data_IF_075003395086
#
_entry.id   IF_075003395086
#
_cell.length_a   1.000
_cell.length_b   1.000
_cell.length_c   1.000
_cell.angle_alpha   90.00
_cell.angle_beta   90.00
_cell.angle_gamma   90.00
#
_symmetry.space_group_name_H-M   'P 1'
#
loop_
_entity.id
_entity.type
_entity.pdbx_description
1 polymer ?
#
# COMPACT_ATOMS: atom_id res chain seq x y z
N UNK A 1 20.66 9.96 3.84
CA UNK A 1 20.47 8.88 2.76
C UNK A 1 19.19 8.68 2.19
N UNK A 2 20.03 8.12 0.93
CA UNK A 2 18.50 8.01 -0.58
C UNK A 2 18.11 6.97 -0.76
N UNK A 3 17.71 6.09 0.21
CA UNK A 3 17.64 4.84 0.37
C UNK A 3 16.34 4.85 -0.19
N UNK A 4 16.05 3.98 -1.50
CA UNK A 4 14.45 3.80 -1.74
C UNK A 4 13.83 2.50 -2.12
N UNK A 5 12.88 2.16 -0.66
CA UNK A 5 12.06 0.73 -1.03
C UNK A 5 11.34 0.61 -2.36
N UNK A 6 10.63 -0.44 -2.61
CA UNK A 6 10.02 -0.96 -3.71
C UNK A 6 8.37 -1.09 -3.13
N UNK A 7 7.67 -0.57 -4.04
CA UNK A 7 6.09 -1.30 -4.52
C UNK A 7 6.01 -2.27 -5.13
N UNK A 8 5.59 -3.52 -4.76
CA UNK A 8 4.91 -4.25 -5.86
C UNK A 8 3.67 -4.94 -6.20
N UNK A 9 3.35 -4.78 -5.03
CA UNK A 9 1.55 -4.69 -5.05
C UNK A 9 1.09 -3.69 -4.67
N UNK A 10 0.12 -2.86 -5.33
CA UNK A 10 -0.69 -3.07 -6.34
C UNK A 10 0.24 -2.95 -7.71
N UNK A 11 0.46 -3.90 -8.54
CA UNK A 11 0.78 -3.68 -10.37
C UNK A 11 0.61 -2.56 -10.74
N UNK A 12 1.30 -1.71 -11.22
CA UNK A 12 0.94 -1.15 -12.32
C UNK A 12 -0.27 -1.29 -13.52
N UNK A 13 -1.62 -0.90 -13.71
CA UNK A 13 -2.77 -1.14 -14.58
C UNK A 13 -3.21 -1.88 -13.97
N UNK A 14 -3.16 -2.47 -12.62
CA UNK A 14 -4.08 -3.99 -12.10
C UNK A 14 -5.15 -3.00 -11.55
N UNK A 15 -5.84 -4.20 -11.51
CA UNK A 15 -7.59 -4.23 -10.94
C UNK A 15 -7.96 -4.88 -9.78
N UNK A 16 -7.52 -4.60 -8.55
CA UNK A 16 -7.75 -4.93 -7.02
C UNK A 16 -9.20 -5.01 -6.32
N UNK A 17 -9.15 -5.78 -5.49
CA UNK A 17 -10.36 -6.04 -4.68
C UNK A 17 -9.79 -4.99 -3.40
N UNK A 18 -11.07 -4.89 -2.59
CA UNK A 18 -11.04 -4.34 -1.12
C UNK A 18 -10.74 -6.04 -0.26
N UNK A 19 -9.98 -5.52 0.67
CA UNK A 19 -9.14 -4.46 1.18
C UNK A 19 -7.78 -4.43 0.42
N UNK A 20 -7.56 -3.63 -0.51
CA UNK A 20 -6.02 -3.37 -1.08
C UNK A 20 -4.85 -4.11 -0.45
N UNK A 21 -4.40 -5.29 -1.18
CA UNK A 21 -3.08 -5.34 -0.13
C UNK A 21 -1.86 -4.39 -1.14
N UNK A 22 -0.84 -4.40 -0.37
CA UNK A 22 0.24 -3.81 -0.43
C UNK A 22 1.63 -4.67 0.00
N UNK A 23 2.29 -4.66 -0.64
CA UNK A 23 3.84 -5.76 -0.75
C UNK A 23 4.62 -4.71 -1.17
N UNK A 24 6.13 -5.13 -1.30
CA UNK A 24 7.45 -4.62 -1.70
C UNK A 24 8.62 -5.30 -0.81
N UNK A 25 9.51 -4.63 -1.50
CA UNK A 25 10.90 -4.63 -0.92
C UNK A 25 11.44 -3.37 -0.15
N UNK A 26 11.81 -3.49 1.09
CA UNK A 26 12.69 -2.90 2.37
C UNK A 26 13.94 -3.19 2.97
N UNK A 27 14.04 -2.77 4.07
CA UNK A 27 14.94 -3.05 4.81
C UNK A 27 14.37 -2.62 6.10
N UNK A 28 15.14 -3.57 7.03
CA UNK A 28 14.83 -3.74 8.77
C UNK A 28 14.40 -2.20 9.52
N UNK A 29 12.95 -2.27 9.58
CA UNK A 29 12.39 -0.93 10.52
C UNK A 29 11.01 -0.95 10.16
N UNK A 30 10.60 -0.15 10.20
CA UNK A 30 8.45 0.21 10.20
C UNK A 30 7.95 1.25 9.19
N UNK A 31 7.25 0.24 8.44
CA UNK A 31 7.08 1.08 7.23
C UNK A 31 5.54 1.68 6.95
N UNK A 32 4.87 2.74 6.27
CA UNK A 32 3.64 3.22 5.83
C UNK A 32 3.10 3.40 4.48
N UNK A 33 1.85 2.77 4.02
CA UNK A 33 1.37 2.69 2.71
C UNK A 33 0.31 4.38 3.18
N UNK A 34 0.54 5.48 2.45
CA UNK A 34 -0.44 6.83 2.12
C UNK A 34 -1.17 6.85 0.73
N UNK A 35 -2.17 7.52 0.59
CA UNK A 35 -2.66 7.82 -1.07
C UNK A 35 -1.53 8.76 -1.12
N UNK A 36 -1.63 8.90 -2.52
CA UNK A 36 -0.64 9.60 -3.44
C UNK A 36 -0.68 11.15 -3.09
N UNK A 37 -2.35 11.41 -3.07
CA UNK A 37 -2.93 12.43 -3.61
C UNK A 37 -3.48 13.27 -1.97
N UNK A 38 -3.41 12.87 -0.46
CA UNK A 38 -3.33 13.17 0.11
C UNK A 38 -2.70 11.96 1.76
N UNK A 39 -1.52 12.71 1.74
CA UNK A 39 -0.67 12.20 2.77
C UNK A 39 -1.57 11.64 4.48
N UNK A 40 -2.12 12.38 4.44
CA UNK A 40 -3.01 12.22 5.74
C UNK A 40 -3.67 10.73 6.00
N UNK A 41 -4.33 10.62 4.63
CA UNK A 41 -5.02 9.66 4.33
C UNK A 41 -3.59 8.24 4.46
N UNK A 42 -3.53 7.63 5.34
CA UNK A 42 -2.81 6.49 5.88
C UNK A 42 -3.63 5.34 5.32
N UNK A 43 -2.85 4.67 5.00
CA UNK A 43 -3.61 3.27 4.24
C UNK A 43 -3.46 2.31 4.81
N UNK A 44 -2.59 1.94 5.40
CA UNK A 44 -1.50 1.09 6.06
C UNK A 44 -0.68 1.18 6.89
N UNK A 45 -0.23 1.80 8.11
CA UNK A 45 0.34 2.12 9.03
C UNK A 45 1.02 1.08 9.89
N UNK A 46 2.31 1.51 10.42
CA UNK A 46 3.24 0.49 10.60
C UNK A 46 3.33 -1.29 10.45
N UNK A 47 3.66 -1.31 9.45
CA UNK A 47 4.02 -2.45 8.40
C UNK A 47 5.24 -3.10 9.54
N UNK A 48 5.50 -4.10 9.68
CA UNK A 48 6.79 -4.30 9.20
C UNK A 48 7.62 -4.63 8.65
N UNK A 49 8.55 -4.55 8.47
CA UNK A 49 9.57 -4.27 7.34
C UNK A 49 11.08 -5.13 7.49
N UNK A 50 10.95 -6.65 7.01
CA UNK A 50 11.82 -7.33 7.20
C UNK A 50 12.86 -8.14 6.06
N UNK A 51 13.86 -8.79 6.68
CA UNK A 51 15.05 -9.36 5.12
C UNK A 51 14.29 -9.74 3.74
N UNK A 52 12.59 -9.88 4.17
CA UNK A 52 11.98 -10.21 2.96
C UNK A 52 11.21 -9.70 2.85
N UNK A 53 10.94 -8.36 2.67
CA UNK A 53 10.42 -7.38 2.45
C UNK A 53 8.77 -6.82 3.57
N UNK A 54 7.96 -6.26 3.09
CA UNK A 54 6.92 -5.48 3.87
C UNK A 54 5.64 -6.30 3.18
N UNK A 55 4.57 -6.52 3.88
CA UNK A 55 2.91 -7.02 3.37
C UNK A 55 2.40 -5.95 4.32
N UNK A 56 1.05 -5.75 3.83
CA UNK A 56 -0.16 -5.21 4.23
C UNK A 56 -1.26 -5.20 4.14
N UNK A 57 -2.32 -5.04 4.21
CA UNK A 57 -3.90 -4.54 4.11
C UNK A 57 -3.97 -3.29 3.87
N UNK A 58 -4.83 -2.50 3.93
CA UNK A 58 -5.81 -1.25 3.95
C UNK A 58 -6.61 -1.22 4.74
N UNK A 59 -6.32 -0.63 6.13
CA UNK A 59 -7.23 -0.55 7.08
C UNK A 59 -8.40 0.10 6.68
N UNK A 60 -8.54 0.57 6.01
CA UNK A 60 -10.01 1.28 5.08
C UNK A 60 -10.24 0.50 3.84
N UNK A 61 -11.51 0.41 3.50
CA UNK A 61 -11.95 0.43 1.88
C UNK A 61 -11.50 1.71 1.33
N UNK A 62 -11.00 1.48 -0.49
CA UNK A 62 -10.96 2.35 -0.89
C UNK A 62 -12.75 2.57 -1.61
N UNK A 63 -12.36 3.42 -2.30
CA UNK A 63 -13.20 4.04 -3.14
C UNK A 63 -13.52 3.28 -4.54
N UNK A 64 -14.13 2.78 -5.30
CA UNK A 64 -13.69 2.34 -6.32
C UNK A 64 -13.28 3.32 -7.50
N UNK A 65 -12.26 2.90 -8.53
CA UNK A 65 -11.74 3.73 -9.73
C UNK A 65 -10.19 3.71 -9.54
N UNK A 66 -9.06 4.91 -10.00
CA UNK A 66 -8.14 5.22 -9.57
C UNK A 66 -7.22 5.69 -8.59
N UNK A 67 -6.46 4.61 -8.49
CA UNK A 67 -6.01 4.86 -7.11
C UNK A 67 -4.09 4.96 -7.71
N UNK A 68 -3.41 5.27 -6.38
CA UNK A 68 -1.59 5.52 -6.55
C UNK A 68 -1.60 5.28 -4.62
N UNK A 69 -0.61 5.05 -4.21
CA UNK A 69 -0.14 4.89 -3.41
C UNK A 69 1.65 5.39 -2.98
N UNK A 70 2.01 5.90 -1.92
CA UNK A 70 3.49 6.26 -1.60
C UNK A 70 3.94 5.28 -0.08
N UNK A 71 4.77 5.01 0.09
CA UNK A 71 5.77 4.13 1.14
C UNK A 71 6.71 5.12 1.33
N UNK A 72 6.88 4.81 2.72
CA UNK A 72 8.17 5.10 3.45
C UNK A 72 8.44 4.18 4.57
N UNK A 73 9.27 4.14 4.87
CA UNK A 73 9.77 3.47 6.50
C UNK A 73 10.97 4.04 7.06
N UNK A 74 11.02 4.01 8.33
CA UNK A 74 12.21 4.17 9.23
C UNK A 74 12.96 2.93 9.43
N UNK A 75 14.14 3.11 8.99
CA UNK A 75 14.96 2.27 9.43
C UNK A 75 15.93 1.83 10.77
N UNK A 76 16.01 0.68 10.92
CA UNK A 76 16.69 0.06 12.17
C UNK A 76 18.21 -0.62 12.26
N UNK A 77 18.38 -0.53 10.69
CA UNK A 77 19.76 -1.25 10.47
C UNK A 77 21.02 -0.12 10.36
N UNK A 78 20.94 1.23 10.51
CA UNK A 78 21.70 2.61 10.51
C UNK A 78 22.49 1.83 9.18
N UNK A 79 22.20 0.98 8.26
CA UNK A 79 23.24 1.40 6.91
C UNK A 79 23.52 2.24 6.50
N UNK A 80 24.39 3.23 6.16
CA UNK A 80 24.95 4.15 5.75
C UNK A 80 24.14 5.21 6.34
N UNK A 81 24.21 5.24 7.91
CA UNK A 81 23.85 6.06 8.58
C UNK A 81 22.14 7.02 8.41
N UNK A 82 21.31 6.05 6.99
CA UNK A 82 19.81 6.59 7.31
C UNK A 82 19.25 6.09 8.23
N UNK A 83 18.09 7.25 8.58
CA UNK A 83 17.18 6.27 9.70
C UNK A 83 15.74 6.43 9.17
N UNK A 84 15.83 6.80 7.71
CA UNK A 84 14.50 6.91 7.11
C UNK A 84 14.77 6.49 6.00
N UNK A 85 13.23 5.85 4.85
CA UNK A 85 13.87 5.70 3.22
C UNK A 85 13.23 7.48 2.97
N UNK A 86 13.90 7.93 1.39
CA UNK A 86 12.41 8.69 0.72
C UNK A 86 11.21 7.96 0.75
N UNK A 87 10.82 8.99 -0.13
CA UNK A 87 8.94 8.31 -0.15
C UNK A 87 9.07 7.82 -1.46
N UNK A 88 8.49 6.53 -1.80
CA UNK A 88 8.24 5.98 -3.20
C UNK A 88 6.92 6.11 -3.84
N UNK A 89 6.60 5.72 -4.82
CA UNK A 89 5.24 6.09 -5.59
C UNK A 89 5.05 4.96 -6.33
N UNK A 90 4.00 4.26 -6.59
CA UNK A 90 3.39 2.95 -7.34
C UNK A 90 2.93 3.87 -8.66
N UNK A 91 3.00 2.96 -9.70
CA UNK A 91 1.72 3.05 -10.47
C UNK A 91 0.57 3.44 -10.31
N UNK A 92 -0.61 3.40 -11.24
CA UNK A 92 -2.17 3.58 -11.03
C UNK A 92 -1.93 2.34 -11.03
N UNK A 93 -3.16 2.03 -9.99
CA UNK A 93 -4.07 0.86 -10.48
C UNK A 93 -5.40 1.31 -9.84
N UNK A 94 -6.31 0.08 -10.50
CA UNK A 94 -7.98 0.35 -10.35
C UNK A 94 -8.62 -0.49 -9.18
N UNK A 95 -9.15 0.12 -8.09
CA UNK A 95 -9.73 -0.48 -7.06
C UNK A 95 -11.21 -1.14 -7.37
N UNK A 96 -11.49 -1.92 -7.31
CA UNK A 96 -13.09 -2.88 -8.13
C UNK A 96 -14.17 -2.17 -7.20
N UNK A 97 -15.07 -2.25 -7.85
CA UNK A 97 -16.87 -1.53 -6.97
C UNK A 97 -16.92 -3.28 -6.20
N UNK A 98 -17.54 -2.65 -4.96
CA UNK A 98 -18.06 -3.47 -3.69
C UNK A 98 -18.94 -4.12 -4.73
N UNK A 99 -18.42 -5.48 -4.82
CA UNK A 99 -19.45 -6.46 -5.20
C UNK A 99 -20.81 -7.00 -4.24
N UNK A 100 -21.93 -5.91 -5.08
CA UNK A 100 -23.43 -5.92 -4.88
C UNK A 100 -23.37 -7.49 -5.11
N UNK A 101 -23.95 -7.87 -4.05
CA UNK A 101 -24.52 -9.40 -4.32
C UNK A 101 -26.00 -8.73 -4.70
N UNK A 102 -26.22 -9.24 -5.71
CA UNK A 102 -27.94 -8.96 -6.41
C UNK A 102 -28.60 -10.04 -5.36
N UNK A 103 -28.81 -9.83 -4.06
CA UNK A 103 -30.36 -10.41 -3.79
C UNK A 103 -31.33 -10.31 -4.64
N UNK A 104 -31.52 -11.68 -5.35
CA UNK A 104 -32.41 -11.74 -6.54
C UNK A 104 -33.62 -12.02 -5.25
N UNK A 105 -34.33 -10.80 -5.98
CA UNK A 105 -35.71 -10.93 -4.87
C UNK A 105 -36.62 -11.46 -6.07
N UNK A 106 -36.60 -12.53 -5.83
CA UNK A 106 -37.81 -13.69 -6.12
C UNK A 106 -38.51 -13.81 -5.09
N UNK A 107 -39.48 -13.03 -4.92
CA UNK A 107 -40.79 -13.19 -3.65
C UNK A 107 -41.78 -12.90 -4.64
N UNK A 108 -42.94 -13.64 -4.67
CA UNK A 108 -44.12 -13.46 -5.12
C UNK A 108 -44.48 -12.64 -6.34
#
# INVERSE_FOLDING_TARGET
>A
GTYQPSIEVPMAGAWVDNPVQFEGEGRPGVGQVVSWFNPDQVWAPGLPVEAGGWQGGAAQSLSAGGHWCRFKQTLTDTADGATASDWVESGRFEVRPPTHLIQTRNSR
#
